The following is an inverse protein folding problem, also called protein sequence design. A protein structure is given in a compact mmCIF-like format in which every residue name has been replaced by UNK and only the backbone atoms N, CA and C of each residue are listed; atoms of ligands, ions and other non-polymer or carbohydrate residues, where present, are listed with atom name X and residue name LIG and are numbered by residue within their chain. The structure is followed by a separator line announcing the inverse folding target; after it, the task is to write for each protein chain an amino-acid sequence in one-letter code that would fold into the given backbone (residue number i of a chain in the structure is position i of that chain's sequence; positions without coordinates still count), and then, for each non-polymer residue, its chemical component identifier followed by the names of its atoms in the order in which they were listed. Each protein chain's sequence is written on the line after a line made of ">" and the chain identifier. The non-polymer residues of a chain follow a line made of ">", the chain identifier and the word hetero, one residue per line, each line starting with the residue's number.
data_IF_504928816019
#
_entry.id   IF_504928816019
#
_cell.length_a   1.000
_cell.length_b   1.000
_cell.length_c   1.000
_cell.angle_alpha   90.00
_cell.angle_beta   90.00
_cell.angle_gamma   90.00
#
_symmetry.space_group_name_H-M   'P 1'
#
loop_
_entity.id
_entity.type
_entity.pdbx_description
1 polymer ?
#
# COMPACT_ATOMS: atom_id res chain seq x y z
N UNK A 1 4.02 20.93 32.15
CA UNK A 1 2.67 19.60 32.10
C UNK A 1 2.46 20.10 30.21
N UNK A 2 2.61 19.39 29.69
CA UNK A 2 2.17 19.35 28.33
C UNK A 2 0.63 18.87 28.30
N UNK A 3 0.05 19.36 27.78
CA UNK A 3 -1.46 19.52 27.84
C UNK A 3 -1.59 18.26 26.60
N UNK A 4 -2.55 17.44 27.53
CA UNK A 4 -3.19 16.23 26.61
C UNK A 4 -3.69 15.85 25.27
N UNK A 5 -3.76 17.11 24.49
CA UNK A 5 -4.25 17.33 23.41
C UNK A 5 -2.82 17.42 22.38
N UNK A 6 -1.72 17.55 22.99
CA UNK A 6 -0.43 18.06 22.32
C UNK A 6 0.32 16.64 22.06
N UNK A 7 0.27 15.71 23.42
CA UNK A 7 0.23 14.52 23.06
C UNK A 7 -0.02 13.49 21.84
N UNK A 8 -1.50 14.02 21.96
CA UNK A 8 -2.29 12.99 21.53
C UNK A 8 -2.05 13.59 19.91
N UNK A 9 -1.85 14.76 19.04
CA UNK A 9 -1.66 15.20 18.03
C UNK A 9 0.10 14.56 17.65
N UNK A 10 1.37 15.23 18.52
CA UNK A 10 2.43 14.10 18.60
C UNK A 10 2.47 12.91 17.76
N UNK A 11 1.32 12.03 18.65
CA UNK A 11 1.35 10.09 18.18
C UNK A 11 0.94 10.08 16.88
N UNK A 12 0.06 10.54 16.62
CA UNK A 12 -0.77 11.17 15.22
C UNK A 12 -0.14 11.32 14.32
N UNK A 13 0.85 12.13 14.80
CA UNK A 13 1.66 13.10 13.27
C UNK A 13 3.05 12.05 13.53
N UNK A 14 3.14 11.16 14.60
CA UNK A 14 4.43 10.20 14.11
C UNK A 14 4.33 8.92 13.63
N UNK A 15 2.74 8.59 13.76
CA UNK A 15 1.89 7.47 13.04
C UNK A 15 2.10 8.30 11.47
N UNK A 16 1.34 9.02 10.82
CA UNK A 16 1.54 9.68 10.11
C UNK A 16 2.91 9.53 8.88
N UNK A 17 3.76 10.00 9.79
CA UNK A 17 5.68 10.47 8.73
C UNK A 17 6.11 8.63 8.97
N UNK A 18 5.64 7.98 10.06
CA UNK A 18 5.81 6.51 9.68
C UNK A 18 4.91 5.63 8.26
N UNK A 19 4.02 6.01 8.57
CA UNK A 19 3.22 5.71 7.43
C UNK A 19 3.83 6.18 6.19
N UNK A 20 4.15 7.33 5.62
CA UNK A 20 4.80 7.84 5.09
C UNK A 20 6.47 7.46 4.06
N UNK A 21 6.93 6.42 5.50
CA UNK A 21 7.83 5.77 5.22
C UNK A 21 7.77 4.60 4.84
N UNK A 22 6.38 4.20 5.41
CA UNK A 22 6.45 2.84 4.56
C UNK A 22 5.83 2.59 3.36
N UNK A 23 4.80 3.22 3.20
CA UNK A 23 3.82 3.15 2.25
C UNK A 23 4.56 3.94 0.86
N UNK A 24 5.36 5.20 0.94
CA UNK A 24 6.15 5.93 -0.63
C UNK A 24 7.26 5.96 -0.32
N UNK A 25 8.10 4.73 0.15
CA UNK A 25 9.34 5.12 0.17
C UNK A 25 10.43 4.64 -1.56
N UNK A 26 9.92 4.04 -2.00
CA UNK A 26 10.18 3.88 -3.31
C UNK A 26 9.55 4.00 -4.58
N UNK A 27 9.81 4.66 -5.66
CA UNK A 27 9.16 4.99 -6.93
C UNK A 27 8.54 3.51 -7.36
N UNK A 28 7.32 3.12 -7.76
CA UNK A 28 6.93 2.28 -7.54
C UNK A 28 5.39 2.99 -9.29
N UNK A 29 4.30 3.87 -8.69
CA UNK A 29 3.05 4.25 -9.09
C UNK A 29 3.15 5.53 -9.38
N UNK A 30 4.69 6.15 -9.34
CA UNK A 30 4.41 7.89 -9.70
C UNK A 30 3.89 8.68 -8.45
N UNK A 31 3.28 7.74 -7.40
CA UNK A 31 2.94 8.91 -6.14
C UNK A 31 4.32 9.61 -5.38
N UNK A 32 4.27 10.75 -4.97
CA UNK A 32 5.35 10.95 -4.30
C UNK A 32 5.52 11.29 -2.52
N UNK A 33 4.04 11.20 -2.37
CA UNK A 33 4.25 11.20 -0.68
C UNK A 33 2.85 10.66 -0.29
N UNK A 34 2.28 10.11 1.06
CA UNK A 34 1.54 9.95 1.70
C UNK A 34 0.71 11.20 1.70
N UNK A 35 1.11 12.55 1.86
CA UNK A 35 0.47 13.43 2.06
C UNK A 35 -0.52 14.22 0.96
N UNK A 36 0.07 13.60 -0.10
CA UNK A 36 -1.10 13.88 -1.17
C UNK A 36 -3.01 14.04 -0.79
N UNK A 37 -2.81 12.77 0.03
CA UNK A 37 -4.47 12.75 0.39
C UNK A 37 -4.19 12.76 1.48
N UNK A 38 -4.66 14.01 2.37
CA UNK A 38 -4.34 13.77 4.11
C UNK A 38 -5.69 13.40 4.35
N UNK A 39 -6.74 13.33 4.21
CA UNK A 39 -8.51 12.80 4.75
C UNK A 39 -7.32 11.20 4.69
N UNK A 40 -7.00 10.37 3.87
CA UNK A 40 -7.09 9.33 3.86
C UNK A 40 -6.12 8.71 4.64
N UNK A 41 -4.62 9.62 4.58
CA UNK A 41 -3.63 9.48 5.47
C UNK A 41 -4.14 9.07 6.95
N UNK A 42 -5.01 10.64 7.28
CA UNK A 42 -5.86 10.98 8.82
C UNK A 42 -6.48 9.42 9.22
N UNK A 43 -7.31 9.24 8.07
CA UNK A 43 -8.45 8.16 8.47
C UNK A 43 -7.47 6.74 8.77
N UNK A 44 -5.87 6.82 7.80
CA UNK A 44 -5.73 5.21 7.70
C UNK A 44 -4.89 5.46 9.47
N UNK A 45 -4.00 6.31 9.77
CA UNK A 45 -3.06 6.84 10.91
C UNK A 45 -4.43 6.65 12.40
N UNK A 46 -5.81 6.91 12.07
CA UNK A 46 -6.64 6.73 13.18
C UNK A 46 -6.62 5.46 13.55
N UNK A 47 -7.25 4.38 11.96
CA UNK A 47 -7.40 3.41 12.64
C UNK A 47 -6.74 1.96 12.97
N UNK A 48 -5.15 2.50 12.56
CA UNK A 48 -3.91 2.06 13.07
C UNK A 48 -3.70 2.14 14.50
N UNK A 49 -3.73 3.51 15.01
CA UNK A 49 -3.58 4.09 16.19
C UNK A 49 -4.98 3.46 17.19
N UNK A 50 -6.00 3.14 16.67
CA UNK A 50 -6.59 2.44 17.70
C UNK A 50 -6.50 1.03 17.42
N UNK A 51 -6.09 0.63 16.88
CA UNK A 51 -6.01 -1.06 16.77
C UNK A 51 -6.72 -1.55 15.82
N UNK A 52 -7.67 -0.75 15.04
CA UNK A 52 -8.66 -1.47 14.06
C UNK A 52 -8.12 -1.61 13.18
N UNK A 53 -6.79 -1.49 12.68
CA UNK A 53 -5.61 -1.82 11.88
C UNK A 53 -4.78 -2.51 12.34
N UNK A 54 -4.51 -3.92 12.42
CA UNK A 54 -3.44 -4.79 13.36
C UNK A 54 -2.05 -4.33 12.16
N UNK A 55 -1.35 -3.44 12.72
CA UNK A 55 0.19 -3.63 12.16
C UNK A 55 0.85 -4.33 12.75
N UNK A 56 1.58 -5.36 12.15
CA UNK A 56 2.92 -6.45 12.23
C UNK A 56 4.13 -6.19 11.47
N UNK A 57 5.50 -5.74 12.20
CA UNK A 57 6.42 -5.52 11.39
C UNK A 57 7.43 -6.76 11.28
N UNK A 58 8.07 -7.86 10.29
CA UNK A 58 8.98 -8.64 10.35
C UNK A 58 10.24 -8.16 9.99
N UNK A 59 11.44 -8.51 10.75
CA UNK A 59 12.90 -8.32 9.94
C UNK A 59 13.31 -9.43 9.43
N UNK A 60 13.75 -9.74 8.03
CA UNK A 60 14.31 -11.07 7.36
C UNK A 60 15.44 -10.10 6.84
N UNK A 61 16.73 -11.16 6.50
CA UNK A 61 17.75 -11.44 5.66
C UNK A 61 17.23 -10.66 4.15
N UNK A 62 18.72 -10.14 4.27
CA UNK A 62 18.46 -9.69 2.62
C UNK A 62 19.56 -10.35 1.85
N UNK A 63 19.25 -10.93 1.04
CA UNK A 63 19.41 -11.69 0.04
C UNK A 63 20.47 -10.86 -0.91
N UNK A 64 21.65 -10.83 -0.86
CA UNK A 64 22.20 -10.08 -2.15
C UNK A 64 22.49 -10.65 -3.40
N UNK A 65 22.52 -12.09 -3.61
CA UNK A 65 22.60 -12.91 -4.46
C UNK A 65 21.61 -13.29 -5.17
N UNK A 66 20.22 -13.43 -4.81
CA UNK A 66 18.89 -13.35 -5.13
C UNK A 66 18.45 -13.58 -6.28
N UNK A 67 19.16 -13.13 -7.30
CA UNK A 67 19.45 -13.28 -9.20
C UNK A 67 19.55 -15.02 -9.33
N UNK A 68 20.82 -15.64 -8.42
CA UNK A 68 21.02 -16.79 -8.62
C UNK A 68 19.69 -17.74 -7.98
N UNK A 69 18.71 -17.29 -7.04
CA UNK A 69 17.77 -17.80 -6.80
C UNK A 69 17.10 -18.03 -7.84
N UNK A 70 16.95 -19.99 -8.55
CA UNK A 70 16.04 -19.97 -9.45
C UNK A 70 14.46 -19.66 -9.36
N UNK A 71 13.77 -19.70 -8.03
CA UNK A 71 12.29 -20.07 -7.69
C UNK A 71 12.72 -18.34 -7.72
N UNK A 72 12.72 -17.45 -7.04
CA UNK A 72 12.38 -16.22 -7.10
C UNK A 72 12.62 -15.57 -8.61
N UNK A 73 13.77 -15.68 -9.03
CA UNK A 73 14.26 -15.16 -10.80
C UNK A 73 13.07 -15.74 -11.68
N UNK A 74 12.71 -17.13 -11.28
CA UNK A 74 11.46 -17.48 -12.23
C UNK A 74 10.24 -16.80 -12.39
N UNK A 75 9.46 -16.59 -10.65
CA UNK A 75 8.32 -15.78 -10.19
C UNK A 75 8.32 -14.69 -10.49
N UNK A 76 9.61 -14.02 -10.23
CA UNK A 76 9.53 -12.24 -10.88
C UNK A 76 9.29 -12.25 -12.35
N UNK A 77 10.28 -13.26 -13.10
CA UNK A 77 9.64 -13.23 -14.44
C UNK A 77 8.49 -13.54 -15.06
N UNK A 78 7.79 -14.23 -14.13
CA UNK A 78 6.37 -14.50 -14.71
C UNK A 78 5.78 -13.42 -14.61
N UNK A 79 5.94 -12.59 -13.09
CA UNK A 79 4.89 -11.34 -12.64
C UNK A 79 5.35 -10.14 -13.38
N UNK A 80 6.22 -9.76 -13.55
CA UNK A 80 6.69 -8.60 -14.34
C UNK A 80 6.14 -8.25 -15.44
N UNK A 81 6.18 -8.90 -16.39
CA UNK A 81 5.16 -8.53 -17.48
C UNK A 81 3.80 -7.90 -17.73
N UNK A 82 3.59 -8.49 -16.61
CA UNK A 82 1.99 -8.24 -15.68
C UNK A 82 1.87 -7.20 -15.08
N UNK A 83 3.17 -6.58 -14.19
CA UNK A 83 3.01 -5.62 -13.82
C UNK A 83 3.81 -4.09 -14.24
N UNK A 84 4.07 -3.35 -13.83
CA UNK A 84 5.09 -2.03 -14.00
C UNK A 84 6.57 -2.17 -13.99
N UNK A 85 6.88 -3.74 -13.27
CA UNK A 85 8.17 -3.89 -13.10
C UNK A 85 8.75 -4.45 -14.03
N UNK A 86 10.21 -3.94 -13.86
CA UNK A 86 11.04 -4.09 -15.32
C UNK A 86 11.79 -5.38 -14.78
N UNK A 87 11.79 -5.92 -16.30
CA UNK A 87 12.78 -7.84 -16.47
C UNK A 87 14.02 -7.03 -16.60
N UNK A 88 15.02 -7.66 -16.29
CA UNK A 88 16.41 -8.10 -16.52
C UNK A 88 17.28 -6.59 -17.03
N UNK A 89 16.24 -5.49 -16.20
CA UNK A 89 17.17 -4.49 -16.09
C UNK A 89 19.09 -4.45 -14.67
N UNK A 90 18.71 -5.37 -14.12
CA UNK A 90 19.77 -5.66 -13.35
C UNK A 90 20.21 -4.66 -12.02
N UNK A 91 18.43 -4.08 -11.72
CA UNK A 91 18.54 -2.73 -10.89
C UNK A 91 18.84 -3.19 -10.04
N UNK A 92 18.47 -2.10 -8.69
CA UNK A 92 18.26 -2.44 -7.00
C UNK A 92 17.09 -3.05 -6.62
N UNK A 93 16.24 -2.63 -7.53
CA UNK A 93 14.49 -2.50 -7.40
C UNK A 93 14.20 -3.83 -7.41
N UNK A 94 14.72 -4.81 -8.47
CA UNK A 94 14.35 -6.03 -8.98
C UNK A 94 14.71 -6.85 -7.77
N UNK A 95 16.11 -7.27 -7.52
CA UNK A 95 16.69 -7.48 -6.26
C UNK A 95 15.58 -7.44 -5.38
N UNK A 96 15.51 -5.99 -4.59
CA UNK A 96 14.41 -6.00 -3.57
C UNK A 96 13.15 -6.52 -4.18
N UNK A 97 12.48 -6.68 -4.67
CA UNK A 97 11.16 -7.34 -5.27
C UNK A 97 11.04 -8.53 -5.11
N UNK A 98 11.93 -9.43 -5.99
CA UNK A 98 12.71 -10.67 -5.80
C UNK A 98 13.01 -11.15 -4.28
N UNK A 99 13.60 -10.35 -3.34
CA UNK A 99 13.41 -11.08 -1.86
C UNK A 99 12.20 -10.48 -1.84
N UNK A 100 11.11 -10.10 -1.96
CA UNK A 100 9.71 -9.86 -1.08
C UNK A 100 9.21 -11.24 -1.42
N UNK A 101 9.48 -11.31 -3.04
CA UNK A 101 8.55 -12.38 -3.28
C UNK A 101 9.43 -13.94 -2.46
N UNK A 102 10.73 -13.89 -2.05
CA UNK A 102 11.29 -15.44 -1.59
C UNK A 102 10.61 -15.01 -0.25
N UNK A 103 10.19 -13.74 0.99
CA UNK A 103 10.04 -13.90 2.00
C UNK A 103 8.26 -14.33 1.82
N UNK A 104 8.03 -14.26 1.04
CA UNK A 104 6.70 -14.55 1.11
C UNK A 104 6.09 -15.95 0.26
N UNK A 105 7.11 -16.54 0.24
CA UNK A 105 7.00 -18.05 -0.46
C UNK A 105 6.23 -18.51 0.39
N UNK A 106 6.60 -18.67 1.49
CA UNK A 106 5.13 -19.60 2.77
C UNK A 106 3.57 -19.42 2.34
N UNK A 107 3.12 -18.26 1.55
CA UNK A 107 1.99 -18.38 1.06
C UNK A 107 1.42 -18.95 0.08
N UNK A 108 2.88 -19.43 -0.45
CA UNK A 108 2.36 -20.37 -1.97
C UNK A 108 2.69 -19.48 -3.02
N UNK A 109 2.03 -19.67 -4.45
CA UNK A 109 2.49 -19.14 -5.46
C UNK A 109 1.49 -17.96 -5.77
N UNK A 110 2.41 -16.47 -6.13
CA UNK A 110 1.43 -15.42 -6.21
C UNK A 110 1.19 -15.12 -7.80
N UNK A 111 -0.17 -14.69 -7.84
CA UNK A 111 -0.86 -14.12 -8.96
C UNK A 111 -0.57 -12.87 -9.49
N UNK A 112 -0.83 -12.54 -10.33
CA UNK A 112 -1.09 -10.77 -10.62
C UNK A 112 -2.30 -10.78 -11.03
N UNK A 113 -3.73 -9.61 -10.35
CA UNK A 113 -4.76 -9.70 -10.14
C UNK A 113 -4.52 -8.08 -10.00
N UNK A 114 -4.34 -6.96 -11.00
CA UNK A 114 -3.94 -5.23 -10.43
C UNK A 114 -2.86 -5.22 -9.22
N UNK A 115 -2.51 -6.44 -8.39
CA UNK A 115 -1.42 -6.53 -7.78
C UNK A 115 -1.02 -7.72 -7.85
N UNK A 116 0.27 -7.67 -6.91
CA UNK A 116 0.93 -9.63 -6.85
C UNK A 116 0.17 -10.10 -5.57
N UNK A 117 -0.41 -11.02 -5.64
CA UNK A 117 -2.10 -11.86 -5.12
C UNK A 117 -1.36 -13.14 -5.09
N UNK A 118 -1.51 -13.57 -3.51
CA UNK A 118 -1.64 -14.34 -2.63
C UNK A 118 -2.71 -15.32 -2.33
N UNK A 119 -3.82 -15.90 -3.63
CA UNK A 119 -5.43 -15.51 -3.88
C UNK A 119 -5.50 -16.71 -2.42
N UNK A 120 -5.10 -17.90 -2.72
CA UNK A 120 -4.88 -19.00 -1.35
C UNK A 120 -5.43 -18.61 -0.06
N UNK A 121 -4.09 -18.00 0.05
CA UNK A 121 -3.69 -16.98 1.86
C UNK A 121 -4.47 -15.97 1.73
N UNK A 122 -5.38 -15.63 0.99
CA UNK A 122 -6.14 -14.08 1.17
C UNK A 122 -4.88 -13.05 1.50
N UNK A 123 -4.29 -13.07 0.54
CA UNK A 123 -2.93 -11.49 0.62
C UNK A 123 -2.43 -11.42 -0.48
N UNK A 124 -1.94 -9.86 -0.52
CA UNK A 124 -1.88 -9.18 -1.84
C UNK A 124 -0.03 -8.37 -0.73
N UNK A 125 0.88 -8.33 -2.09
CA UNK A 125 1.90 -7.72 -1.82
C UNK A 125 2.35 -6.51 -2.64
N UNK A 126 3.04 -5.83 -2.09
CA UNK A 126 3.03 -4.31 -2.02
C UNK A 126 4.24 -4.02 -2.17
N UNK A 127 5.39 -3.26 -3.19
CA UNK A 127 6.60 -2.99 -2.96
C UNK A 127 6.57 -1.53 -3.17
N UNK A 128 7.08 -0.82 -2.46
CA UNK A 128 7.38 0.69 -2.17
C UNK A 128 6.20 1.69 -2.52
N UNK A 129 5.50 1.64 -2.90
CA UNK A 129 4.47 2.58 -3.41
C UNK A 129 3.32 2.32 -3.38
N UNK A 130 2.20 2.99 -2.66
CA UNK A 130 0.68 2.56 -2.81
C UNK A 130 0.36 3.63 -1.71
N UNK A 131 -1.01 4.72 -2.10
CA UNK A 131 -1.33 6.03 -0.94
C UNK A 131 -2.70 5.15 -0.27
N UNK A 132 -2.95 5.51 1.50
CA UNK A 132 -3.50 5.19 1.97
C UNK A 132 -5.30 4.72 1.16
N UNK A 133 -5.58 5.48 0.44
CA UNK A 133 -7.32 4.85 -0.16
C UNK A 133 -6.95 3.87 -0.88
N UNK A 134 -5.30 3.80 -1.82
CA UNK A 134 -5.30 2.62 -2.78
C UNK A 134 -5.52 1.03 -1.49
N UNK A 135 -5.19 1.52 -0.61
CA UNK A 135 -5.06 -0.03 0.63
C UNK A 135 -6.47 0.15 0.69
N UNK A 136 -7.16 1.07 0.90
CA UNK A 136 -8.83 0.78 1.14
C UNK A 136 -9.51 0.47 0.20
N UNK A 137 -9.19 0.92 -1.09
CA UNK A 137 -9.36 0.08 -2.15
C UNK A 137 -9.21 -1.40 -2.17
N UNK A 138 -8.45 -1.62 -1.97
CA UNK A 138 -7.87 -3.17 -1.94
C UNK A 138 -8.37 -3.80 -1.05
N UNK A 139 -8.55 -3.45 0.08
CA UNK A 139 -9.66 -3.92 1.41
C UNK A 139 -11.45 -3.98 0.77
N UNK A 140 -11.43 -3.42 0.07
CA UNK A 140 -13.12 -3.26 -0.80
C UNK A 140 -13.41 -3.99 -1.66
N UNK A 141 -12.37 -4.01 -2.94
CA UNK A 141 -12.42 -4.46 -4.40
C UNK A 141 -12.25 -5.87 -4.26
N UNK A 142 -11.05 -6.57 -3.15
CA UNK A 142 -10.64 -7.73 -3.59
C UNK A 142 -10.87 -8.40 -2.65
N UNK A 143 -11.75 -9.48 -3.28
CA UNK A 143 -13.09 -10.83 -2.60
C UNK A 143 -11.92 -11.88 -1.82
N UNK A 144 -12.21 -11.80 -0.06
CA UNK A 144 -11.72 -12.67 -0.03
C UNK A 144 -9.92 -11.88 0.70
N UNK A 145 -9.96 -11.49 0.56
CA UNK A 145 -8.16 -10.41 1.01
C UNK A 145 -8.41 -10.51 2.52
N UNK A 146 -7.75 -10.64 3.42
CA UNK A 146 -7.07 -10.68 4.79
C UNK A 146 -6.31 -9.52 4.81
N UNK A 147 -5.23 -9.68 4.38
CA UNK A 147 -3.69 -9.37 4.55
C UNK A 147 -3.23 -8.31 3.88
N UNK A 148 -2.77 -7.10 3.74
CA UNK A 148 -1.49 -6.61 3.06
C UNK A 148 0.09 -6.43 3.21
N UNK A 149 0.86 -7.30 2.55
CA UNK A 149 2.16 -7.30 2.94
C UNK A 149 2.71 -5.75 2.23
N UNK A 150 3.46 -4.96 2.83
CA UNK A 150 3.90 -3.87 2.49
C UNK A 150 5.76 -4.18 2.92
N UNK A 151 6.47 -4.01 1.25
CA UNK A 151 7.75 -3.86 1.33
C UNK A 151 8.70 -2.87 0.97
N UNK A 152 8.92 -2.06 1.90
CA UNK A 152 9.50 -0.26 1.85
C UNK A 152 10.80 -0.40 1.35
N UNK A 153 11.43 0.54 1.30
CA UNK A 153 12.97 0.31 0.63
C UNK A 153 13.39 -0.48 1.84
N UNK A 154 14.98 -1.41 1.95
CA UNK A 154 15.10 -2.33 2.80
C UNK A 154 16.76 -1.48 3.64
N UNK A 155 16.81 -0.81 2.73
CA UNK A 155 18.49 -0.51 3.18
C UNK A 155 17.90 1.54 4.20
N UNK A 156 16.97 1.22 4.79
CA UNK A 156 16.98 2.40 5.25
C UNK A 156 18.03 2.77 6.75
N UNK A 157 18.10 4.37 7.12
CA UNK A 157 19.27 4.39 7.89
C UNK A 157 17.97 4.33 9.85
N UNK A 158 19.11 3.47 10.57
CA UNK A 158 18.54 3.08 11.75
C UNK A 158 17.86 1.67 11.83
N UNK A 159 17.90 1.08 10.36
CA UNK A 159 17.34 -0.49 10.47
C UNK A 159 19.01 -0.81 10.66
N UNK A 160 18.47 -2.00 11.44
CA UNK A 160 19.56 -3.25 11.77
C UNK A 160 19.65 -4.33 10.72
N UNK A 161 18.43 -4.29 9.93
CA UNK A 161 18.09 -5.45 9.50
C UNK A 161 16.95 -5.05 8.26
N UNK A 162 16.28 -5.41 7.12
CA UNK A 162 15.19 -4.98 6.27
C UNK A 162 14.11 -5.36 7.24
N UNK A 163 13.09 -4.57 6.95
CA UNK A 163 11.39 -5.19 7.66
C UNK A 163 10.69 -4.79 6.55
N UNK A 164 9.63 -5.81 6.74
CA UNK A 164 8.44 -5.40 5.95
C UNK A 164 7.16 -5.36 7.16
N UNK A 165 6.20 -5.20 6.63
CA UNK A 165 4.61 -5.05 7.51
C UNK A 165 3.93 -5.35 6.58
N UNK A 166 2.71 -5.94 7.60
CA UNK A 166 1.77 -6.44 7.58
C UNK A 166 0.74 -5.73 8.13
N UNK A 167 -0.78 -5.27 7.20
CA UNK A 167 -2.00 -4.82 7.61
C UNK A 167 -3.25 -5.34 7.48
N UNK A 168 -3.48 -5.83 8.68
CA UNK A 168 -4.93 -7.07 8.48
C UNK A 168 -6.12 -5.93 9.23
N UNK A 169 -7.29 -5.44 8.68
CA UNK A 169 -8.35 -4.53 8.86
C UNK A 169 -9.30 -5.42 10.06
N UNK A 170 -9.51 -5.28 10.80
CA UNK A 170 -11.16 -5.41 11.69
C UNK A 170 -12.12 -5.04 10.91
N UNK A 171 -13.39 -6.00 11.05
CA UNK A 171 -13.87 -5.68 10.73
C UNK A 171 -15.25 -4.42 10.75
N UNK A 172 -14.41 -3.81 12.30
CA UNK A 172 -14.94 -2.18 11.94
C UNK A 172 -14.15 -1.63 11.57
N UNK A 173 -13.08 -2.09 11.01
CA UNK A 173 -11.78 -1.03 10.03
C UNK A 173 -12.55 -1.41 8.41
N UNK A 174 -13.08 -1.88 8.66
CA UNK A 174 -14.45 -2.25 6.92
C UNK A 174 -15.19 -1.35 6.97
N UNK A 175 -15.75 -1.08 8.27
CA UNK A 175 -16.96 -0.34 8.01
C UNK A 175 -16.33 1.28 7.72
N UNK A 176 -15.61 1.79 8.45
CA UNK A 176 -15.35 3.03 8.39
C UNK A 176 -14.45 2.97 6.94
N UNK A 177 -13.94 2.55 6.81
CA UNK A 177 -13.17 2.61 5.10
C UNK A 177 -14.14 2.24 4.36
N UNK A 178 -15.29 1.86 4.34
CA UNK A 178 -16.61 2.06 3.61
C UNK A 178 -17.44 3.02 3.25
N UNK A 179 -17.50 3.64 4.40
CA UNK A 179 -18.31 4.77 4.98
C UNK A 179 -17.40 5.90 3.84
N UNK A 180 -15.89 5.58 4.51
CA UNK A 180 -15.13 6.97 3.78
C UNK A 180 -15.10 6.59 1.95
N UNK A 181 -15.05 5.77 1.77
CA UNK A 181 -15.05 5.33 0.11
C UNK A 181 -16.52 6.06 -0.30
N UNK A 182 -17.50 5.67 0.12
CA UNK A 182 -18.59 6.08 -0.38
C UNK A 182 -19.07 7.08 -0.23
N UNK A 183 -18.63 8.23 1.09
CA UNK A 183 -18.19 9.75 0.99
C UNK A 183 -17.57 10.58 -0.19
N UNK A 184 -16.55 9.81 -0.47
CA UNK A 184 -15.67 10.10 -1.64
C UNK A 184 -15.61 10.06 -2.64
N UNK A 185 -17.29 9.25 -3.11
CA UNK A 185 -18.02 8.61 -3.99
C UNK A 185 -19.32 9.85 -3.99
N UNK A 186 -19.43 10.11 -2.75
CA UNK A 186 -20.59 11.33 -3.43
C UNK A 186 -20.16 12.88 -3.59
N UNK A 187 -19.28 12.77 -2.84
CA UNK A 187 -18.00 14.21 -3.07
C UNK A 187 -18.16 14.36 -4.56
N UNK A 188 -17.26 13.27 -5.40
CA UNK A 188 -17.07 13.25 -6.70
C UNK A 188 -18.55 13.59 -7.56
N UNK A 189 -19.20 13.11 -7.14
CA UNK A 189 -20.43 12.88 -8.04
C UNK A 189 -21.28 14.66 -7.77
N UNK A 190 -20.97 15.12 -6.87
CA UNK A 190 -21.40 16.34 -6.57
C UNK A 190 -20.63 17.39 -7.47
N UNK A 191 -19.54 16.88 -7.38
CA UNK A 191 -18.72 17.68 -8.16
C UNK A 191 -18.53 17.71 -9.53
N UNK A 192 -18.98 16.36 -9.84
CA UNK A 192 -19.30 16.45 -11.96
C UNK A 192 -20.82 17.49 -11.94
N UNK A 193 -21.59 16.98 -10.79
CA UNK A 193 -22.96 17.67 -11.25
C UNK A 193 -22.82 19.09 -11.75
N UNK A 194 -22.12 19.81 -10.09
CA UNK A 194 -21.90 21.55 -9.97
C UNK A 194 -20.90 21.50 -11.36
N UNK A 195 -19.73 20.79 -11.47
CA UNK A 195 -19.58 20.98 -13.18
C UNK A 195 -20.23 20.89 -14.49
N UNK A 196 -20.84 20.12 -14.42
CA UNK A 196 -21.79 19.59 -15.59
C UNK A 196 -22.92 20.75 -16.00
N UNK A 197 -23.54 20.97 -14.77
CA UNK A 197 -24.26 22.83 -14.59
C UNK A 197 -23.54 23.89 -15.67
N UNK A 198 -22.25 23.59 -15.21
CA UNK A 198 -21.21 24.74 -15.75
C UNK A 198 -20.87 24.34 -17.11
N UNK A 199 -20.97 23.41 -17.49
CA UNK A 199 -19.96 22.35 -18.82
C UNK A 199 -21.58 22.38 -20.20
N UNK A 200 -23.05 22.83 -19.35
CA UNK A 200 -24.14 22.92 -20.36
C UNK A 200 -23.55 23.94 -21.59
N UNK A 201 -22.79 24.71 -20.78
CA UNK A 201 -21.97 26.27 -22.04
C UNK A 201 -20.86 25.73 -22.32
N UNK A 202 -20.66 25.07 -22.85
CA UNK A 202 -19.12 24.86 -23.35
C UNK A 202 -19.12 23.23 -24.47
N UNK A 203 -19.79 22.42 -24.50
CA UNK A 203 -20.32 20.62 -25.44
C UNK A 203 -22.08 21.11 -25.82
N UNK A 204 -22.29 21.83 -26.75
CA UNK A 204 -23.10 21.89 -27.45
C UNK A 204 -23.89 20.08 -27.49
N UNK A 205 -25.22 20.59 -27.25
CA UNK A 205 -26.33 19.12 -27.41
C UNK A 205 -26.01 18.11 -29.15
N UNK A 206 -25.40 17.57 -29.28
CA UNK A 206 -25.77 16.76 -30.74
C UNK A 206 -27.31 16.36 -30.78
#
# INVERSE_FOLDING_TARGET
>A
MEKEPDKKYETMKKIMDALEDILCSYQGRGHLSVYTDLDSLALFASLVAYGQIKVENYRYDYDNDIREDEEAARIYGELAPQTRWRVGQRSQIEAIRMNALKQLAFLGSPVYREQVSYEDAGAVLVCGEILPYEIFQLFLDTTGLRKIYIFPYPFREGWEKPLYFSFEPTGTAQREIRKYAEKKREEMYQVMREKSESIGSVIPSL
#
